data_IF_274728903834
#
_entry.id   IF_274728903834
#
_cell.length_a   1.000
_cell.length_b   1.000
_cell.length_c   1.000
_cell.angle_alpha   90.00
_cell.angle_beta   90.00
_cell.angle_gamma   90.00
#
_symmetry.space_group_name_H-M   'P 1'
#
loop_
_entity.id
_entity.type
_entity.pdbx_description
1 polymer ?
#
# COMPACT_ATOMS: atom_id res chain seq x y z
N UNK A 1 10.11 5.03 -41.13
CA UNK A 1 10.93 4.39 -40.14
C UNK A 1 10.07 4.72 -38.61
N UNK A 2 8.95 4.22 -38.32
CA UNK A 2 8.00 4.44 -37.06
C UNK A 2 8.67 4.16 -36.17
N UNK A 3 9.47 4.69 -35.41
CA UNK A 3 10.01 4.41 -34.08
C UNK A 3 8.90 4.78 -33.00
N UNK A 4 8.19 3.43 -32.44
CA UNK A 4 7.45 3.58 -31.38
C UNK A 4 8.62 3.56 -29.82
N UNK A 5 8.55 4.65 -29.47
CA UNK A 5 8.82 4.41 -28.25
C UNK A 5 8.03 3.88 -27.34
N UNK A 6 8.09 2.70 -26.95
CA UNK A 6 7.58 1.81 -25.91
C UNK A 6 8.38 2.21 -25.19
N UNK A 7 8.09 3.06 -23.60
CA UNK A 7 8.64 3.81 -22.57
C UNK A 7 8.63 2.03 -21.97
N UNK A 8 9.64 1.09 -21.70
CA UNK A 8 9.29 0.22 -21.10
C UNK A 8 9.87 0.42 -19.74
N UNK A 9 9.67 0.08 -18.53
CA UNK A 9 10.06 -0.04 -17.50
C UNK A 9 11.09 -0.89 -17.54
N UNK A 10 12.83 -0.42 -17.26
CA UNK A 10 13.75 -1.92 -16.69
C UNK A 10 13.39 -2.78 -15.85
N UNK A 11 13.95 -3.67 -15.74
CA UNK A 11 13.37 -4.68 -14.87
C UNK A 11 14.12 -4.75 -13.63
N UNK A 12 15.23 -3.70 -13.19
CA UNK A 12 15.87 -3.11 -11.96
C UNK A 12 16.08 -1.88 -12.06
N UNK A 13 16.29 -1.08 -11.33
CA UNK A 13 16.78 0.52 -11.29
C UNK A 13 17.30 1.33 -10.36
N UNK A 14 18.08 2.03 -10.07
CA UNK A 14 18.97 2.13 -8.59
C UNK A 14 17.21 2.87 -8.26
N UNK A 15 17.66 2.35 -6.60
CA UNK A 15 16.44 2.78 -5.64
C UNK A 15 16.26 4.26 -5.64
N UNK A 16 17.26 4.98 -5.62
CA UNK A 16 16.50 6.28 -5.90
C UNK A 16 16.21 7.24 -6.91
N UNK A 17 15.89 6.31 -7.93
CA UNK A 17 15.15 6.78 -8.63
C UNK A 17 13.70 5.86 -9.21
N UNK A 18 13.75 4.83 -8.18
CA UNK A 18 12.37 4.22 -8.05
C UNK A 18 11.60 4.68 -7.63
N UNK A 19 10.47 4.95 -7.93
CA UNK A 19 9.05 5.52 -7.63
C UNK A 19 7.97 4.88 -7.59
N UNK A 20 7.79 3.75 -7.76
CA UNK A 20 7.13 2.05 -8.09
C UNK A 20 6.33 2.47 -9.36
N UNK A 21 7.30 2.62 -10.56
CA UNK A 21 7.23 2.31 -11.70
C UNK A 21 7.05 1.01 -12.38
N UNK A 22 6.68 0.42 -12.78
CA UNK A 22 5.96 -1.07 -13.21
C UNK A 22 5.85 -2.02 -11.81
N UNK A 23 5.39 -1.71 -10.98
CA UNK A 23 5.27 -2.42 -9.47
C UNK A 23 3.75 -3.16 -10.10
N UNK A 24 3.70 -4.04 -10.08
CA UNK A 24 2.42 -4.78 -10.29
C UNK A 24 2.46 -6.43 -9.90
N UNK A 25 1.80 -6.85 -8.48
CA UNK A 25 1.54 -8.43 -8.61
C UNK A 25 1.14 -9.32 -9.47
N UNK A 26 1.33 -10.34 -8.93
CA UNK A 26 1.01 -11.35 -10.25
C UNK A 26 -0.64 -11.54 -9.87
N UNK A 27 -0.89 -11.12 -11.74
CA UNK A 27 -2.52 -11.01 -11.23
C UNK A 27 -3.21 -11.13 -12.88
N UNK A 28 -4.17 -12.27 -13.64
CA UNK A 28 -4.90 -11.60 -15.00
C UNK A 28 -4.90 -10.60 -15.33
N UNK A 29 -4.79 -10.44 -16.69
CA UNK A 29 -5.06 -9.04 -17.26
C UNK A 29 -5.95 -8.50 -17.07
N UNK A 30 -7.24 -9.31 -16.92
CA UNK A 30 -8.53 -8.74 -16.89
C UNK A 30 -8.68 -7.89 -15.50
N UNK A 31 -7.99 -8.52 -14.54
CA UNK A 31 -7.74 -8.06 -13.24
C UNK A 31 -7.08 -6.99 -12.82
N UNK A 32 -6.06 -6.87 -14.03
CA UNK A 32 -5.28 -5.62 -13.54
C UNK A 32 -6.07 -3.98 -14.65
N UNK A 33 -7.22 -4.79 -15.50
CA UNK A 33 -7.63 -3.51 -16.30
C UNK A 33 -9.06 -2.87 -15.51
N UNK A 34 -9.45 -4.30 -14.73
CA UNK A 34 -10.63 -3.81 -13.57
C UNK A 34 -10.19 -3.21 -12.59
N UNK A 35 -8.47 -3.02 -12.30
CA UNK A 35 -8.67 -1.97 -10.92
C UNK A 35 -7.94 -0.60 -11.68
N UNK A 36 -7.46 -0.75 -12.92
CA UNK A 36 -7.37 0.41 -13.62
C UNK A 36 -8.91 1.42 -13.84
N UNK A 37 -9.71 0.23 -14.23
CA UNK A 37 -11.00 1.03 -14.68
C UNK A 37 -11.84 1.64 -13.55
N UNK A 38 -11.71 0.65 -12.19
CA UNK A 38 -12.30 1.23 -11.06
C UNK A 38 -11.83 1.76 -9.64
N UNK A 39 -10.47 2.05 -10.17
CA UNK A 39 -9.26 2.59 -9.15
C UNK A 39 -9.99 3.68 -7.65
N UNK A 40 -11.30 4.67 -8.39
CA UNK A 40 -11.39 5.26 -7.31
C UNK A 40 -12.43 4.56 -6.53
N UNK A 41 -13.62 3.53 -6.65
CA UNK A 41 -14.44 2.75 -6.48
C UNK A 41 -13.81 1.75 -5.23
N UNK A 42 -12.65 1.30 -5.85
CA UNK A 42 -11.62 0.08 -4.83
C UNK A 42 -11.26 1.12 -4.13
N UNK A 43 -10.52 2.13 -4.27
CA UNK A 43 -9.87 2.82 -3.30
C UNK A 43 -10.74 3.27 -2.04
N UNK A 44 -11.96 4.01 -2.29
CA UNK A 44 -13.15 4.18 -1.39
C UNK A 44 -13.55 2.74 -0.64
N UNK A 45 -13.40 1.69 -1.20
CA UNK A 45 -13.18 0.39 -0.46
C UNK A 45 -12.44 0.10 0.48
N UNK A 46 -11.74 0.31 0.18
CA UNK A 46 -10.06 -0.22 0.65
C UNK A 46 -10.61 0.99 2.06
N UNK A 47 -10.48 2.04 2.17
CA UNK A 47 -10.55 3.35 2.89
C UNK A 47 -11.25 2.95 3.63
N UNK A 48 -12.80 2.25 3.33
CA UNK A 48 -13.86 2.14 4.03
C UNK A 48 -13.65 0.98 4.88
N UNK A 49 -12.83 0.13 4.72
CA UNK A 49 -12.61 -0.91 5.40
C UNK A 49 -11.98 -0.62 6.67
N UNK A 50 -10.73 -0.31 6.43
CA UNK A 50 -10.00 0.19 7.65
C UNK A 50 -11.11 1.23 8.54
N UNK A 51 -12.17 1.82 8.05
CA UNK A 51 -12.98 2.85 8.94
C UNK A 51 -13.33 2.05 9.72
N UNK A 52 -14.02 1.19 8.95
CA UNK A 52 -15.56 0.20 9.68
C UNK A 52 -14.60 -0.88 10.64
N UNK A 53 -13.80 -1.52 9.99
CA UNK A 53 -12.72 -2.14 11.66
C UNK A 53 -12.27 -1.66 12.48
N UNK A 54 -11.56 -0.57 12.09
CA UNK A 54 -10.14 -0.21 13.22
C UNK A 54 -11.03 1.20 13.99
N UNK A 55 -11.79 2.01 13.43
CA UNK A 55 -11.73 3.36 13.20
C UNK A 55 -10.53 4.06 13.11
N UNK A 56 -10.49 3.82 11.90
CA UNK A 56 -8.71 4.73 11.52
C UNK A 56 -9.05 4.80 9.97
N UNK A 57 -8.61 6.76 10.04
CA UNK A 57 -9.04 7.66 8.78
C UNK A 57 -7.45 6.77 7.65
N UNK A 58 -8.01 6.07 6.79
CA UNK A 58 -6.81 6.24 5.98
C UNK A 58 -6.53 6.61 4.62
N UNK A 59 -5.94 6.50 3.95
CA UNK A 59 -5.89 7.20 2.46
C UNK A 59 -5.21 6.35 1.53
N UNK A 60 -6.54 5.66 0.33
CA UNK A 60 -5.34 5.07 -0.52
C UNK A 60 -4.33 5.36 -1.32
N UNK A 61 -2.87 4.89 -1.48
CA UNK A 61 -1.72 5.40 -2.39
C UNK A 61 -1.70 4.45 -3.07
N UNK A 62 -2.09 3.34 -3.66
CA UNK A 62 -2.31 2.78 -5.20
C UNK A 62 -3.25 1.62 -4.70
N UNK A 63 -3.74 0.98 -6.32
CA UNK A 63 -4.96 0.23 -6.43
C UNK A 63 -4.38 -0.40 -7.82
N UNK A 64 -4.32 -1.64 -7.78
CA UNK A 64 -3.76 -2.97 -8.51
C UNK A 64 -4.30 -4.03 -8.54
N UNK A 65 -4.37 -4.58 -9.68
CA UNK A 65 -4.92 -6.13 -9.86
C UNK A 65 -3.82 -7.34 -8.97
N UNK A 66 -4.20 -8.02 -8.43
CA UNK A 66 -3.62 -9.22 -7.50
C UNK A 66 -4.21 -10.30 -7.22
N UNK A 67 -3.68 -10.96 -7.65
CA UNK A 67 -4.29 -12.86 -8.13
C UNK A 67 -5.23 -12.56 -8.92
N UNK A 68 -6.49 -12.66 -8.60
CA UNK A 68 -8.04 -12.89 -8.40
C UNK A 68 -8.99 -11.66 -8.48
N UNK A 69 -8.09 -10.78 -7.51
CA UNK A 69 -8.66 -9.71 -6.79
C UNK A 69 -8.05 -8.40 -7.19
N UNK A 70 -8.48 -7.56 -6.14
CA UNK A 70 -7.99 -6.16 -6.50
C UNK A 70 -7.14 -5.72 -5.15
N UNK A 71 -5.87 -5.30 -5.36
CA UNK A 71 -5.32 -4.77 -3.93
C UNK A 71 -5.04 -3.43 -4.20
N UNK A 72 -5.57 -2.83 -3.24
CA UNK A 72 -5.57 -1.24 -2.34
C UNK A 72 -4.71 -0.94 -1.08
N UNK A 73 -3.91 -0.77 -1.61
CA UNK A 73 -2.41 -0.06 -0.73
C UNK A 73 -3.08 0.89 -0.03
N UNK A 74 -3.08 1.59 1.25
CA UNK A 74 -3.18 2.60 2.21
C UNK A 74 -1.65 3.09 2.65
N UNK A 75 -2.23 4.63 3.24
CA UNK A 75 -1.28 4.48 4.09
C UNK A 75 -2.26 5.44 5.31
N UNK A 76 -2.06 4.96 6.49
CA UNK A 76 -2.90 5.62 7.57
C UNK A 76 -1.40 6.82 8.18
N UNK A 77 -2.19 7.66 8.70
CA UNK A 77 -1.63 8.84 9.09
C UNK A 77 -2.68 9.81 10.18
N UNK A 78 -3.09 8.92 11.55
CA UNK A 78 -4.21 9.70 12.27
C UNK A 78 -4.34 9.54 13.49
N UNK A 79 -4.06 10.14 13.68
CA UNK A 79 -3.75 10.57 15.41
C UNK A 79 -2.18 10.15 16.04
N UNK A 80 -1.46 9.92 15.08
CA UNK A 80 -0.03 9.99 15.43
C UNK A 80 0.05 8.52 15.26
N UNK A 81 -1.10 7.87 14.36
CA UNK A 81 -1.25 5.92 14.17
C UNK A 81 -0.30 6.41 12.84
N UNK A 82 0.45 5.52 12.42
CA UNK A 82 1.13 5.86 11.08
C UNK A 82 1.88 4.28 10.36
N UNK A 83 0.77 4.04 9.75
CA UNK A 83 1.48 2.98 8.95
C UNK A 83 1.18 2.82 7.47
N UNK A 84 1.51 1.48 6.99
CA UNK A 84 1.29 1.46 5.61
C UNK A 84 0.76 0.16 5.74
N UNK A 85 -0.36 -0.57 4.77
CA UNK A 85 -0.98 -1.66 5.02
C UNK A 85 -1.72 -1.82 3.44
N UNK A 86 -1.65 -2.96 2.61
CA UNK A 86 -2.80 -3.31 1.52
C UNK A 86 -3.89 -4.00 1.91
N UNK A 87 -5.21 -4.21 1.19
CA UNK A 87 -6.24 -5.31 1.08
C UNK A 87 -6.23 -5.70 -0.14
N UNK A 88 -7.04 -7.37 0.24
CA UNK A 88 -7.19 -7.59 -1.52
C UNK A 88 -8.72 -7.80 -1.60
N UNK A 89 -9.49 -6.95 -2.51
CA UNK A 89 -10.58 -6.85 -2.74
C UNK A 89 -11.16 -8.03 -3.61
N UNK A 90 -12.15 -8.97 -3.34
CA UNK A 90 -12.78 -9.59 -4.43
C UNK A 90 -12.91 -8.66 -5.59
N UNK A 91 -12.65 -9.35 -7.00
CA UNK A 91 -13.72 -8.51 -8.25
C UNK A 91 -14.73 -7.99 -7.99
N UNK A 92 -16.14 -8.98 -7.00
CA UNK A 92 -16.96 -8.61 -7.07
C UNK A 92 -17.59 -7.85 -6.06
N UNK A 93 -16.50 -7.49 -5.77
CA UNK A 93 -16.81 -6.39 -4.54
C UNK A 93 -17.48 -4.93 -5.03
N UNK A 94 -17.43 -4.30 -6.04
CA UNK A 94 -17.74 -3.49 -6.98
C UNK A 94 -19.32 -3.26 -6.70
N UNK A 95 -19.69 -1.90 -6.51
CA UNK A 95 -21.01 -1.14 -6.02
C UNK A 95 -21.25 -1.74 -5.06
N UNK A 96 -19.98 -2.45 -3.67
CA UNK A 96 -20.72 -2.65 -2.49
C UNK A 96 -20.89 -1.70 -1.84
N UNK A 97 -22.34 -0.94 -1.15
CA UNK A 97 -22.70 0.51 -0.48
C UNK A 97 -22.71 -0.15 1.22
N UNK A 98 -22.47 -1.69 1.25
CA UNK A 98 -22.68 -2.06 2.67
C UNK A 98 -21.69 -1.76 3.89
N UNK A 99 -21.82 -2.03 5.01
CA UNK A 99 -20.79 -1.76 5.98
C UNK A 99 -19.33 -3.09 5.19
N UNK A 100 -18.17 -2.98 5.51
CA UNK A 100 -16.61 -3.63 4.83
C UNK A 100 -16.34 -4.31 6.74
N UNK A 101 -17.05 -4.45 7.13
CA UNK A 101 -16.44 -4.75 8.61
C UNK A 101 -16.89 -6.80 8.10
N UNK A 102 -15.48 -7.34 8.90
CA UNK A 102 -15.19 -8.75 8.65
C UNK A 102 -16.00 -9.57 9.53
N UNK A 103 -17.05 -10.48 8.57
CA UNK A 103 -17.55 -11.20 9.14
C UNK A 103 -17.45 -12.53 10.12
N UNK A 104 -16.11 -12.19 10.73
CA UNK A 104 -15.25 -13.29 11.44
C UNK A 104 -13.86 -13.11 11.59
N UNK A 105 -13.26 -13.58 12.48
CA UNK A 105 -11.83 -14.22 12.39
C UNK A 105 -11.68 -14.92 10.92
N UNK A 106 -10.40 -14.67 10.36
CA UNK A 106 -9.49 -14.88 9.26
C UNK A 106 -7.85 -14.36 9.57
N UNK A 107 -7.18 -15.11 8.85
CA UNK A 107 -5.66 -14.91 8.73
C UNK A 107 -5.11 -13.91 7.90
N UNK A 108 -6.06 -13.61 7.02
CA UNK A 108 -6.31 -11.91 6.42
C UNK A 108 -6.26 -11.10 7.71
N UNK A 109 -7.45 -10.93 8.25
CA UNK A 109 -7.83 -10.08 9.50
C UNK A 109 -6.89 -9.97 10.49
N UNK A 110 -6.19 -10.96 10.89
CA UNK A 110 -5.24 -11.09 11.94
C UNK A 110 -3.57 -10.57 11.58
N UNK A 111 -3.39 -10.50 10.02
CA UNK A 111 -2.62 -9.82 9.34
C UNK A 111 -2.75 -8.35 9.38
N UNK A 112 -3.79 -7.46 8.70
CA UNK A 112 -4.10 -6.73 8.81
C UNK A 112 -4.13 -5.82 10.33
N UNK A 113 -4.54 -7.05 11.42
CA UNK A 113 -4.24 -6.55 12.98
C UNK A 113 -2.72 -6.10 13.40
N UNK A 114 -2.16 -6.69 12.85
CA UNK A 114 -0.79 -6.94 13.22
C UNK A 114 -0.28 -5.96 12.20
N UNK A 115 -0.11 -5.36 11.06
CA UNK A 115 0.16 -3.94 10.46
C UNK A 115 -0.77 -2.92 10.93
N UNK A 116 -2.08 -2.56 11.69
CA UNK A 116 -2.38 -1.74 12.49
C UNK A 116 -1.71 -1.53 13.67
N UNK A 117 -1.62 -2.39 14.49
CA UNK A 117 -0.65 -2.18 15.81
C UNK A 117 0.33 -1.73 15.74
N UNK A 118 1.44 -2.02 14.87
CA UNK A 118 2.93 -1.01 14.15
C UNK A 118 2.75 0.20 14.17
N UNK A 119 1.08 0.61 13.85
CA UNK A 119 1.31 2.14 13.65
C UNK A 119 1.14 2.64 15.15
N UNK A 120 0.42 1.86 16.48
CA UNK A 120 0.43 1.78 17.62
C UNK A 120 1.78 2.18 18.30
N UNK A 121 2.49 0.81 17.81
CA UNK A 121 3.92 0.92 18.62
C UNK A 121 4.74 1.98 17.73
N UNK A 122 4.69 2.32 16.88
CA UNK A 122 5.28 3.59 16.90
C UNK A 122 4.86 5.02 17.16
N UNK A 123 3.09 5.08 17.63
CA UNK A 123 2.77 6.06 18.47
C UNK A 123 3.52 6.11 19.73
N UNK A 124 3.62 4.90 19.99
CA UNK A 124 3.68 4.66 21.97
C UNK A 124 5.46 5.40 22.16
N UNK A 125 6.04 4.81 21.04
CA UNK A 125 7.54 5.14 20.87
C UNK A 125 8.06 6.15 19.86
N UNK A 126 7.35 7.31 19.59
CA UNK A 126 7.58 8.10 19.00
C UNK A 126 8.16 8.79 18.40
N UNK A 127 8.81 9.17 19.55
CA UNK A 127 10.24 10.32 19.58
C UNK A 127 11.47 9.12 19.38
N UNK A 128 11.71 7.93 20.10
CA UNK A 128 12.80 7.03 19.81
C UNK A 128 13.11 6.96 18.41
N UNK A 129 11.66 5.97 17.68
CA UNK A 129 11.44 6.31 15.83
C UNK A 129 12.14 7.17 15.17
N UNK A 130 11.68 8.96 15.34
CA UNK A 130 12.13 9.72 14.92
C UNK A 130 13.56 9.80 15.14
N UNK A 131 13.74 10.02 16.00
CA UNK A 131 15.30 10.03 16.62
C UNK A 131 16.24 8.81 15.58
N UNK A 132 15.64 7.73 15.70
CA UNK A 132 16.48 6.73 15.15
C UNK A 132 16.58 7.15 13.51
N UNK A 133 14.99 7.40 13.10
CA UNK A 133 14.74 7.75 11.45
C UNK A 133 15.79 9.11 11.22
N UNK A 134 15.79 10.21 12.19
CA UNK A 134 17.16 11.34 11.80
C UNK A 134 18.28 10.69 11.79
N UNK A 135 18.82 9.77 13.06
CA UNK A 135 20.16 9.16 12.63
C UNK A 135 20.68 9.16 11.28
N UNK A 136 19.40 7.57 10.95
CA UNK A 136 19.69 6.90 9.87
C UNK A 136 20.14 8.48 8.67
N UNK A 137 19.00 9.38 8.48
CA UNK A 137 19.51 10.48 7.34
C UNK A 137 20.47 10.94 7.83
N UNK A 138 20.62 11.77 8.36
CA UNK A 138 22.30 11.96 8.97
C UNK A 138 23.50 11.01 8.28
N UNK A 139 23.21 10.13 8.68
CA UNK A 139 24.48 9.53 8.40
C UNK A 139 24.65 8.84 6.92
N UNK A 140 23.37 8.76 6.13
CA UNK A 140 23.18 7.99 5.15
C UNK A 140 24.80 7.94 4.36
N UNK A 141 25.21 9.04 4.11
CA UNK A 141 26.47 9.27 3.26
C UNK A 141 27.78 8.44 4.08
N UNK A 142 27.53 8.38 5.40
CA UNK A 142 28.47 7.70 5.87
C UNK A 142 28.66 5.90 5.80
N UNK A 143 27.52 5.69 5.66
CA UNK A 143 26.83 4.23 5.98
C UNK A 143 26.83 3.63 4.64
N UNK A 144 26.70 4.53 3.59
CA UNK A 144 26.64 4.15 2.44
C UNK A 144 25.46 3.32 2.08
N UNK A 145 24.01 3.49 2.82
CA UNK A 145 23.12 2.97 3.18
C UNK A 145 21.80 3.32 1.33
N UNK A 146 22.71 3.68 0.59
CA UNK A 146 21.77 4.23 -0.50
C UNK A 146 22.93 4.64 -1.65
N UNK A 147 24.14 4.26 -1.98
CA UNK A 147 25.11 3.89 -3.15
C UNK A 147 24.69 2.22 -3.74
N UNK A 148 24.13 3.12 -5.08
CA UNK A 148 24.31 1.83 -5.99
C UNK A 148 25.14 2.28 -6.97
N UNK A 149 26.32 1.67 -7.53
CA UNK A 149 27.31 1.45 -8.36
C UNK A 149 26.56 2.20 -10.07
#
# INVERSE_FOLDING_TARGET
>A
MNNSFTNKVPDTMPVNEYKGQGFQPHAEKKVIELAKKHYNEYAELGERFFQDNFGLKVKATNVVGSGDGVEVFVHCDDHDIVFNSSIVLTSDSLGHKGSMRAKGESDELSTQIGKVVSGFDYKANKKEYDELYQYFKDNQKKIQLLRVY
#
